data_IF_727190214078
#
_entry.id   IF_727190214078
#
_cell.length_a   1.000
_cell.length_b   1.000
_cell.length_c   1.000
_cell.angle_alpha   90.00
_cell.angle_beta   90.00
_cell.angle_gamma   90.00
#
_symmetry.space_group_name_H-M   'P 1'
#
loop_
_entity.id
_entity.type
_entity.pdbx_description
1 polymer ?
#
# COMPACT_ATOMS: atom_id res chain seq x y z
N UNK A 1 18.30 -49.78 40.81
CA UNK A 1 19.65 -48.87 39.79
C UNK A 1 19.42 -48.91 38.92
N UNK A 2 18.84 -47.34 38.44
CA UNK A 2 19.56 -46.31 38.18
C UNK A 2 19.03 -44.87 38.00
N UNK A 3 18.78 -44.07 39.33
CA UNK A 3 18.59 -43.11 39.68
C UNK A 3 19.66 -41.77 38.80
N UNK A 4 20.07 -40.64 38.84
CA UNK A 4 20.44 -39.84 38.42
C UNK A 4 20.99 -39.29 36.55
N UNK A 5 21.14 -38.10 36.37
CA UNK A 5 21.30 -37.28 35.24
C UNK A 5 20.31 -37.30 34.29
N UNK A 6 19.57 -36.03 34.54
CA UNK A 6 19.74 -35.02 34.03
C UNK A 6 19.23 -33.56 35.01
N UNK A 7 20.16 -33.19 36.05
CA UNK A 7 20.03 -31.93 36.24
C UNK A 7 21.14 -30.84 35.96
N UNK A 8 20.77 -30.92 34.58
CA UNK A 8 21.88 -29.73 34.39
C UNK A 8 21.21 -28.40 34.25
N UNK A 9 21.61 -27.45 34.73
CA UNK A 9 20.88 -26.30 35.91
C UNK A 9 20.44 -24.94 34.48
N UNK A 10 19.53 -25.03 34.96
CA UNK A 10 19.01 -23.94 33.94
C UNK A 10 19.20 -22.59 34.03
N UNK A 11 20.32 -22.20 35.29
CA UNK A 11 20.72 -20.92 35.88
C UNK A 11 22.03 -21.23 34.33
N UNK A 12 22.67 -22.26 33.72
CA UNK A 12 23.47 -22.01 32.69
C UNK A 12 23.08 -21.12 31.25
N UNK A 13 21.79 -21.56 30.88
CA UNK A 13 20.90 -20.97 29.94
C UNK A 13 20.67 -19.73 30.34
N UNK A 14 20.29 -18.93 31.52
CA UNK A 14 20.45 -17.70 31.22
C UNK A 14 21.31 -16.83 32.10
N UNK A 15 22.28 -17.36 32.08
CA UNK A 15 23.62 -16.64 31.90
C UNK A 15 23.87 -16.40 30.35
N UNK A 16 23.79 -17.13 29.43
CA UNK A 16 23.82 -16.85 28.16
C UNK A 16 23.14 -15.65 27.08
N UNK A 17 21.63 -15.55 28.43
CA UNK A 17 20.76 -14.28 27.28
C UNK A 17 21.35 -13.02 27.92
N UNK A 18 22.18 -13.20 29.21
CA UNK A 18 22.72 -11.57 29.89
C UNK A 18 24.48 -10.97 28.98
N UNK A 19 25.40 -11.79 28.46
CA UNK A 19 26.20 -11.68 27.93
C UNK A 19 25.96 -11.07 26.03
N UNK A 20 25.07 -11.57 25.20
CA UNK A 20 24.89 -10.90 24.31
C UNK A 20 23.44 -10.36 23.62
N UNK A 21 23.52 -8.90 24.10
CA UNK A 21 22.09 -8.36 23.26
C UNK A 21 22.21 -6.86 23.62
N UNK A 22 23.02 -5.73 24.16
CA UNK A 22 22.78 -5.10 24.16
C UNK A 22 24.37 -4.77 23.52
N UNK A 23 23.31 -4.20 21.94
CA UNK A 23 24.06 -3.95 21.38
C UNK A 23 22.66 -3.26 20.38
N UNK A 24 21.81 -2.19 21.30
CA UNK A 24 21.19 -0.88 20.47
C UNK A 24 22.38 0.20 19.78
N UNK A 25 22.50 -0.48 18.87
CA UNK A 25 22.97 0.79 17.40
C UNK A 25 22.53 1.89 17.62
N UNK A 26 22.56 2.78 18.57
CA UNK A 26 21.59 3.85 17.75
C UNK A 26 21.71 4.39 16.16
N UNK A 27 20.70 3.48 15.47
CA UNK A 27 20.54 4.08 14.24
C UNK A 27 20.30 4.81 14.23
N UNK A 28 21.27 5.94 13.55
CA UNK A 28 20.91 7.17 13.73
C UNK A 28 19.61 7.51 12.63
N UNK A 29 18.68 7.92 12.87
CA UNK A 29 17.60 7.64 12.16
C UNK A 29 17.64 9.58 11.03
N UNK A 30 18.57 9.16 9.91
CA UNK A 30 18.86 9.74 8.74
C UNK A 30 17.36 10.80 8.62
N UNK A 31 17.21 11.92 9.26
CA UNK A 31 16.24 12.49 8.47
C UNK A 31 16.83 12.93 7.22
N UNK A 32 15.91 12.52 5.89
CA UNK A 32 16.12 12.50 4.87
C UNK A 32 14.94 14.14 4.83
N UNK A 33 16.52 15.35 4.42
CA UNK A 33 15.95 16.09 4.12
C UNK A 33 14.98 16.53 2.40
N UNK A 34 14.93 15.49 2.17
CA UNK A 34 14.32 15.47 0.69
C UNK A 34 12.65 14.72 0.92
N UNK A 35 12.06 15.72 1.77
CA UNK A 35 10.62 15.47 1.63
C UNK A 35 9.97 15.88 0.45
N UNK A 36 8.89 15.40 -0.02
CA UNK A 36 8.06 15.44 -1.50
C UNK A 36 7.51 17.24 -0.81
N UNK A 37 7.59 17.65 -2.34
CA UNK A 37 7.01 19.25 -2.99
C UNK A 37 5.57 19.26 -2.13
N UNK A 38 5.58 20.32 -1.61
CA UNK A 38 4.16 21.24 -1.59
C UNK A 38 3.10 20.62 -2.53
N UNK A 39 3.57 20.66 -3.52
CA UNK A 39 2.86 20.40 -5.08
C UNK A 39 2.35 18.95 -4.80
N UNK A 40 3.81 18.15 -4.90
CA UNK A 40 3.06 16.89 -5.29
C UNK A 40 2.30 16.32 -4.25
N UNK A 41 2.63 16.99 -2.81
CA UNK A 41 1.69 16.62 -1.43
C UNK A 41 -0.16 17.16 -1.97
N UNK A 42 -0.10 18.49 -2.58
CA UNK A 42 -1.49 18.94 -2.80
C UNK A 42 -1.88 17.87 -3.86
N UNK A 43 -1.13 17.49 -4.68
CA UNK A 43 -1.25 16.50 -6.19
C UNK A 43 -2.17 15.29 -5.28
N UNK A 44 -1.24 14.87 -4.24
CA UNK A 44 -1.94 13.47 -3.87
C UNK A 44 -2.90 13.83 -2.98
N UNK A 45 -3.28 15.01 -2.39
CA UNK A 45 -4.23 15.23 -1.92
C UNK A 45 -5.57 15.53 -2.96
N UNK A 46 -5.38 15.80 -4.02
CA UNK A 46 -6.66 15.89 -5.08
C UNK A 46 -7.14 14.50 -5.29
N UNK A 47 -5.75 13.61 -5.77
CA UNK A 47 -5.78 12.32 -6.23
C UNK A 47 -6.88 11.48 -5.50
N UNK A 48 -6.54 11.40 -3.97
CA UNK A 48 -7.47 10.69 -2.87
C UNK A 48 -8.73 11.59 -3.11
N UNK A 49 -8.86 12.78 -3.41
CA UNK A 49 -10.44 13.50 -2.46
C UNK A 49 -11.24 12.72 -4.11
N UNK A 50 -10.77 12.59 -4.95
CA UNK A 50 -11.38 12.25 -6.62
C UNK A 50 -11.25 10.81 -6.04
N UNK A 51 -10.63 9.96 -5.69
CA UNK A 51 -10.75 8.74 -5.42
C UNK A 51 -11.72 8.11 -5.03
N UNK A 52 -11.95 8.99 -3.83
CA UNK A 52 -12.96 9.07 -2.62
C UNK A 52 -14.46 9.05 -3.37
N UNK A 53 -14.70 10.07 -4.10
CA UNK A 53 -15.83 10.54 -4.77
C UNK A 53 -16.18 9.49 -5.89
N UNK A 54 -15.30 8.94 -6.37
CA UNK A 54 -15.37 7.91 -7.16
C UNK A 54 -15.86 6.60 -6.28
N UNK A 55 -15.38 6.47 -5.13
CA UNK A 55 -16.09 5.38 -4.56
C UNK A 55 -17.41 4.82 -4.09
N UNK A 56 -17.86 6.86 -3.63
CA UNK A 56 -19.18 7.34 -3.30
C UNK A 56 -20.02 7.31 -4.36
N UNK A 57 -19.60 7.57 -5.33
CA UNK A 57 -20.81 7.39 -6.70
C UNK A 57 -21.06 5.76 -6.97
N UNK A 58 -19.99 4.82 -6.45
CA UNK A 58 -19.73 3.27 -6.81
C UNK A 58 -21.14 2.92 -5.89
N UNK A 59 -20.97 3.52 -4.18
CA UNK A 59 -21.87 2.80 -3.23
C UNK A 59 -22.96 2.99 -3.60
N UNK A 60 -23.79 4.46 -3.96
CA UNK A 60 -24.78 5.08 -4.14
C UNK A 60 -25.50 4.36 -5.66
N UNK A 61 -24.96 3.81 -6.11
CA UNK A 61 -25.49 2.75 -7.53
C UNK A 61 -25.10 3.52 -8.71
N UNK A 62 -24.10 4.50 -8.76
CA UNK A 62 -23.99 4.77 -10.24
C UNK A 62 -23.15 3.83 -11.07
N UNK A 63 -22.82 3.09 -10.50
CA UNK A 63 -22.09 2.54 -11.47
C UNK A 63 -22.42 0.96 -12.28
N UNK A 64 -23.84 0.69 -11.39
CA UNK A 64 -24.11 -0.59 -11.97
C UNK A 64 -23.52 -1.65 -10.59
N UNK A 65 -24.39 -3.06 -10.59
CA UNK A 65 -24.19 -3.88 -9.27
C UNK A 65 -22.75 -4.52 -9.43
N UNK A 66 -22.50 -4.89 -11.01
CA UNK A 66 -21.41 -5.78 -10.66
C UNK A 66 -20.15 -4.46 -10.33
N UNK A 67 -20.07 -3.18 -10.68
CA UNK A 67 -18.91 -2.84 -9.37
C UNK A 67 -19.13 -2.27 -7.96
N UNK A 68 -20.03 -3.20 -7.59
CA UNK A 68 -19.87 -3.89 -5.92
C UNK A 68 -20.50 -5.67 -5.92
N UNK A 69 -19.95 -6.33 -6.82
CA UNK A 69 -19.74 -7.59 -6.59
C UNK A 69 -18.95 -7.96 -5.90
N UNK A 70 -17.32 -7.23 -5.69
CA UNK A 70 -16.15 -7.96 -4.87
C UNK A 70 -15.89 -6.34 -4.64
N UNK A 71 -14.86 -6.37 -3.70
CA UNK A 71 -13.82 -5.04 -3.55
C UNK A 71 -13.16 -4.80 -4.77
N UNK A 72 -12.47 -5.95 -5.59
CA UNK A 72 -11.61 -5.73 -6.59
C UNK A 72 -12.35 -4.96 -7.94
N UNK A 73 -13.51 -5.59 -8.12
CA UNK A 73 -14.56 -5.04 -9.08
C UNK A 73 -14.73 -3.13 -8.60
N UNK A 74 -14.88 -3.34 -7.15
CA UNK A 74 -15.13 -1.84 -6.34
C UNK A 74 -13.88 -1.10 -7.46
N UNK A 75 -12.95 -1.29 -6.76
CA UNK A 75 -11.41 -0.69 -7.32
C UNK A 75 -11.48 -0.27 -8.67
N UNK A 76 -11.54 -1.49 -9.18
CA UNK A 76 -11.43 -1.53 -11.02
C UNK A 76 -12.47 -0.76 -11.24
N UNK A 77 -13.74 -0.50 -11.01
CA UNK A 77 -14.38 0.33 -11.41
C UNK A 77 -14.30 2.34 -11.00
N UNK A 78 -13.47 2.11 -9.58
CA UNK A 78 -13.30 3.53 -9.31
C UNK A 78 -12.03 4.00 -10.28
N UNK A 79 -11.03 3.41 -10.07
CA UNK A 79 -9.78 3.86 -11.53
C UNK A 79 -10.73 3.84 -12.84
N UNK A 80 -11.60 3.46 -13.15
CA UNK A 80 -11.93 3.44 -14.45
C UNK A 80 -13.31 4.92 -14.07
N UNK A 81 -13.13 5.02 -13.45
CA UNK A 81 -14.69 6.58 -12.75
C UNK A 81 -13.11 7.82 -12.78
N UNK A 82 -12.36 7.49 -11.90
CA UNK A 82 -11.38 8.73 -11.77
C UNK A 82 -10.55 9.17 -13.40
N UNK A 83 -10.62 8.33 -13.92
CA UNK A 83 -9.87 8.42 -15.27
C UNK A 83 -9.84 6.90 -16.56
N UNK A 84 -10.94 6.63 -17.02
CA UNK A 84 -10.82 5.64 -18.31
C UNK A 84 -10.19 5.78 -19.20
N UNK A 85 -9.11 6.77 -19.65
CA UNK A 85 -8.25 6.43 -20.57
C UNK A 85 -7.21 5.55 -19.54
N UNK A 86 -6.94 6.53 -19.01
CA UNK A 86 -5.49 5.90 -17.67
C UNK A 86 -5.43 4.35 -17.20
N UNK A 87 -7.34 4.08 -17.27
CA UNK A 87 -7.54 3.01 -16.70
C UNK A 87 -7.11 1.92 -17.61
N UNK A 88 -7.60 2.49 -18.80
CA UNK A 88 -7.72 1.07 -20.09
C UNK A 88 -5.57 1.31 -20.51
N UNK A 89 -4.88 1.85 -20.06
CA UNK A 89 -3.73 2.14 -20.36
C UNK A 89 -2.80 1.40 -19.69
N UNK A 90 -2.83 0.94 -18.54
CA UNK A 90 -2.59 0.55 -17.21
C UNK A 90 -3.34 -1.02 -16.89
N UNK A 91 -4.07 -1.20 -17.34
CA UNK A 91 -5.16 -2.43 -16.48
C UNK A 91 -6.19 -2.81 -17.82
N UNK A 92 -5.70 -2.04 -18.69
CA UNK A 92 -7.36 -2.19 -20.08
C UNK A 92 -6.86 -4.04 -20.47
N UNK A 93 -6.03 -4.70 -20.17
CA UNK A 93 -5.77 -5.75 -20.96
C UNK A 93 -5.91 -6.98 -19.80
N UNK A 94 -5.15 -5.97 -18.50
CA UNK A 94 -5.49 -7.14 -17.53
C UNK A 94 -5.95 -5.96 -16.41
N UNK A 95 -6.98 -6.37 -15.98
CA UNK A 95 -7.74 -6.14 -14.73
C UNK A 95 -6.90 -6.17 -13.27
N UNK A 96 -7.30 -5.19 -12.63
CA UNK A 96 -7.07 -6.27 -10.97
C UNK A 96 -7.38 -7.19 -10.25
N UNK A 97 -6.84 -8.24 -9.89
CA UNK A 97 -7.37 -9.24 -9.72
C UNK A 97 -7.55 -9.59 -8.07
N UNK A 98 -8.59 -10.19 -7.52
CA UNK A 98 -8.41 -10.40 -5.68
C UNK A 98 -7.41 -10.58 -5.20
N UNK A 99 -7.22 -10.44 -4.31
CA UNK A 99 -5.67 -10.05 -3.38
C UNK A 99 -4.23 -9.44 -4.03
N UNK A 100 -4.32 -9.15 -5.12
CA UNK A 100 -3.25 -8.77 -6.48
C UNK A 100 -2.81 -7.07 -5.61
N UNK A 101 -1.79 -7.11 -5.61
CA UNK A 101 -0.95 -5.82 -4.72
C UNK A 101 0.00 -5.31 -5.85
N UNK A 102 -0.57 -4.53 -7.13
CA UNK A 102 0.09 -4.34 -8.06
C UNK A 102 0.73 -2.84 -7.79
N UNK A 103 1.76 -1.71 -7.02
CA UNK A 103 2.48 -1.27 -6.18
C UNK A 103 3.07 -0.13 -8.12
N UNK A 104 3.02 -1.15 -8.93
CA UNK A 104 4.02 -0.66 -10.25
C UNK A 104 2.84 0.11 -10.94
N UNK A 105 2.11 -1.19 -11.37
CA UNK A 105 0.83 -0.08 -11.78
C UNK A 105 0.39 0.45 -11.45
N UNK A 106 -0.13 0.65 -9.96
CA UNK A 106 -0.77 1.73 -9.61
C UNK A 106 0.44 3.00 -9.20
N UNK A 107 1.44 3.69 -9.33
CA UNK A 107 2.54 4.09 -9.08
C UNK A 107 2.43 5.11 -10.86
N UNK A 108 2.36 4.14 -11.73
CA UNK A 108 1.62 4.97 -13.50
C UNK A 108 0.35 4.88 -13.58
N UNK A 109 -0.35 4.47 -13.03
CA UNK A 109 -2.02 4.85 -12.94
C UNK A 109 -2.30 6.39 -12.62
N UNK A 110 -1.55 6.45 -11.28
CA UNK A 110 -1.23 8.14 -10.39
C UNK A 110 -0.54 8.91 -11.23
N UNK A 111 0.61 8.47 -11.60
CA UNK A 111 1.41 9.37 -12.85
C UNK A 111 0.68 9.61 -14.17
N UNK A 112 0.02 8.86 -14.97
CA UNK A 112 -0.97 9.47 -15.78
C UNK A 112 -1.98 10.34 -15.24
N UNK A 113 -3.03 9.80 -13.98
CA UNK A 113 -4.07 10.59 -13.88
C UNK A 113 -3.36 12.25 -13.70
N UNK A 114 -2.05 12.33 -13.21
CA UNK A 114 -1.81 13.86 -12.74
C UNK A 114 -1.06 14.52 -14.06
N UNK A 115 -1.25 13.53 -15.20
CA UNK A 115 -0.38 14.31 -16.78
C UNK A 115 -1.95 15.01 -17.07
N UNK A 116 -2.63 13.50 -17.35
CA UNK A 116 -3.79 14.31 -17.80
C UNK A 116 -4.67 15.83 -17.61
N UNK A 117 -4.35 15.61 -16.34
CA UNK A 117 -5.05 16.92 -15.75
C UNK A 117 -4.38 18.27 -16.27
N UNK A 118 -2.88 18.01 -15.99
CA UNK A 118 -2.20 18.75 -16.72
C UNK A 118 -1.98 19.58 -17.96
N UNK A 119 -2.58 18.60 -18.77
CA UNK A 119 -2.68 18.93 -20.73
C UNK A 119 -4.48 19.57 -20.86
N UNK A 120 -5.17 18.97 -19.94
CA UNK A 120 -6.62 19.99 -19.32
C UNK A 120 -6.74 21.46 -19.28
N UNK A 121 -5.60 21.94 -18.62
CA UNK A 121 -5.55 22.97 -17.77
C UNK A 121 -4.88 23.90 -17.99
#
# INVERSE_FOLDING_TARGET
MVTTMFRFPLLLVLLCFFVFGAGASPVQAISSHYGPSPLAKWQEKVYRQRMAACFQDIDIGLWGEACKASAIDKENCAMKCLSPDCYQSVYGNDPLEEGELDLKRGREFRFCVRKSEKAEN
#
